data_IF_977464135103
#
_entry.id   IF_977464135103
#
_cell.length_a   1.000
_cell.length_b   1.000
_cell.length_c   1.000
_cell.angle_alpha   90.00
_cell.angle_beta   90.00
_cell.angle_gamma   90.00
#
_symmetry.space_group_name_H-M   'P 1'
#
loop_
_entity.id
_entity.type
_entity.pdbx_description
1 polymer ?
#
# COMPACT_ATOMS: atom_id res chain seq x y z
N UNK A 1 -8.65 1.55 16.72
CA UNK A 1 -8.05 2.99 16.51
C UNK A 1 -7.49 3.17 15.70
N UNK A 2 -8.00 4.20 14.67
CA UNK A 2 -7.54 4.71 13.58
C UNK A 2 -5.55 5.20 13.67
N UNK A 3 -5.16 5.22 12.94
CA UNK A 3 -3.52 5.56 13.64
C UNK A 3 -4.03 6.90 13.36
N UNK A 4 -2.91 7.31 14.27
CA UNK A 4 -3.09 8.96 14.57
C UNK A 4 -1.70 9.61 14.78
N UNK A 5 -1.32 10.73 14.04
CA UNK A 5 -0.13 11.58 13.89
C UNK A 5 0.10 11.85 14.80
N UNK A 6 1.47 11.90 15.53
CA UNK A 6 2.23 12.27 16.75
C UNK A 6 1.35 11.54 18.38
N UNK A 7 0.40 10.26 18.20
CA UNK A 7 0.62 9.48 19.26
C UNK A 7 0.76 8.14 18.66
N UNK A 8 0.22 7.42 17.80
CA UNK A 8 0.83 5.75 17.95
C UNK A 8 2.43 5.99 17.73
N UNK A 9 2.42 4.67 18.37
CA UNK A 9 3.62 3.81 18.54
C UNK A 9 3.79 2.80 16.95
N UNK A 10 5.26 2.54 16.88
CA UNK A 10 5.59 1.70 15.63
C UNK A 10 4.88 0.04 16.21
N UNK A 11 4.70 -0.32 17.42
CA UNK A 11 3.91 -1.54 18.27
C UNK A 11 2.10 -1.65 18.05
N UNK A 12 1.80 0.21 17.88
CA UNK A 12 0.59 0.17 18.10
C UNK A 12 -0.08 0.03 16.68
N UNK A 13 0.83 0.70 15.48
CA UNK A 13 0.56 0.42 14.27
C UNK A 13 0.68 -1.03 13.62
N UNK A 14 2.25 -2.17 14.12
CA UNK A 14 2.00 -3.34 13.85
C UNK A 14 0.48 -4.07 14.95
N UNK A 15 0.09 -3.68 15.49
CA UNK A 15 -0.78 -4.28 16.22
C UNK A 15 -2.10 -3.98 15.58
N UNK A 16 -2.43 -3.22 15.00
CA UNK A 16 -3.43 -2.62 13.81
C UNK A 16 -3.80 -3.07 12.61
N UNK A 17 -2.60 -2.90 11.85
CA UNK A 17 -2.71 -2.99 10.67
C UNK A 17 -1.78 -4.42 10.29
N UNK A 18 -1.22 -4.94 11.15
CA UNK A 18 -0.22 -6.31 11.21
C UNK A 18 1.12 -6.38 10.60
N UNK A 19 1.93 -7.35 10.62
CA UNK A 19 3.27 -7.11 10.59
C UNK A 19 3.32 -6.12 9.27
N UNK A 20 4.03 -5.25 8.67
CA UNK A 20 4.49 -4.56 7.75
C UNK A 20 5.40 -5.38 6.29
N UNK A 21 5.11 -5.34 5.16
CA UNK A 21 5.93 -6.28 4.34
C UNK A 21 7.45 -6.03 4.00
N UNK A 22 7.52 -4.43 4.23
CA UNK A 22 8.61 -3.64 4.42
C UNK A 22 8.97 -2.43 5.46
N UNK A 23 10.15 -2.73 5.47
CA UNK A 23 10.46 -1.67 6.97
C UNK A 23 11.89 -0.88 6.12
N UNK A 24 11.71 0.25 5.67
CA UNK A 24 12.95 1.04 5.57
C UNK A 24 13.14 2.52 6.48
N UNK A 25 14.36 2.20 6.61
CA UNK A 25 14.98 3.71 7.43
C UNK A 25 15.90 4.32 6.54
N UNK A 26 15.30 5.64 6.83
CA UNK A 26 15.99 6.80 6.30
C UNK A 26 15.99 7.95 6.91
N UNK A 27 17.05 8.42 7.46
CA UNK A 27 17.49 9.68 7.80
C UNK A 27 17.40 9.57 9.53
N UNK A 28 17.20 8.40 10.16
CA UNK A 28 16.37 8.42 11.42
C UNK A 28 15.35 8.27 11.51
N UNK A 29 14.33 8.14 10.45
CA UNK A 29 13.16 8.00 10.29
C UNK A 29 12.98 6.46 9.82
N UNK A 30 11.99 5.44 10.20
CA UNK A 30 11.04 4.03 9.95
C UNK A 30 10.35 4.13 9.12
N UNK A 31 9.90 3.56 7.93
CA UNK A 31 8.63 3.96 6.90
C UNK A 31 8.23 2.73 7.24
N UNK A 32 7.10 2.36 7.47
CA UNK A 32 6.50 0.59 7.37
C UNK A 32 5.76 0.89 6.11
N UNK A 33 5.76 -0.31 5.22
CA UNK A 33 5.38 0.02 3.68
C UNK A 33 4.06 -1.40 3.86
N UNK A 34 3.02 -1.08 3.76
CA UNK A 34 1.98 -1.96 3.74
C UNK A 34 1.51 -1.84 1.98
N UNK A 35 1.45 -3.02 1.06
CA UNK A 35 1.38 -3.23 -0.44
C UNK A 35 -0.05 -3.89 0.29
N UNK A 36 -1.79 -3.16 -0.44
CA UNK A 36 -3.07 -3.80 -0.40
C UNK A 36 -3.00 -4.10 -1.71
N UNK A 37 -2.89 -5.41 -2.32
CA UNK A 37 -3.08 -6.32 -3.64
C UNK A 37 -4.58 -6.32 -3.37
N UNK A 38 -5.41 -6.08 -4.29
CA UNK A 38 -6.50 -5.76 -4.83
C UNK A 38 -6.76 -6.85 -5.89
N UNK A 39 -5.94 -7.99 -5.67
CA UNK A 39 -6.39 -8.97 -6.95
C UNK A 39 -8.19 -9.17 -7.17
N UNK A 40 -8.73 -8.78 -8.05
CA UNK A 40 -10.11 -9.31 -8.06
C UNK A 40 -9.74 -10.04 -8.76
N UNK A 41 -9.29 -11.53 -8.06
CA UNK A 41 -9.19 -12.71 -8.87
C UNK A 41 -11.03 -13.17 -8.74
N UNK A 42 -11.87 -13.13 -9.66
CA UNK A 42 -12.68 -13.51 -10.44
C UNK A 42 -12.36 -14.24 -11.42
N UNK A 43 -12.66 -15.73 -11.38
CA UNK A 43 -12.39 -16.54 -12.38
C UNK A 43 -12.26 -16.41 -14.10
N UNK A 44 -12.55 -15.39 -14.42
CA UNK A 44 -12.92 -14.60 -15.47
C UNK A 44 -11.77 -14.24 -16.33
N UNK A 45 -10.01 -13.91 -15.59
CA UNK A 45 -9.41 -13.45 -16.04
C UNK A 45 -8.20 -14.46 -16.34
N UNK A 46 -8.88 -15.67 -17.23
CA UNK A 46 -7.55 -16.31 -18.24
C UNK A 46 -7.46 -15.42 -20.05
N UNK A 47 -8.28 -14.56 -20.07
CA UNK A 47 -8.22 -13.82 -21.19
C UNK A 47 -8.17 -12.31 -21.16
N UNK A 48 -8.03 -11.47 -20.01
CA UNK A 48 -7.72 -10.14 -19.53
C UNK A 48 -6.05 -9.62 -18.47
N UNK A 49 -5.32 -9.71 -19.24
CA UNK A 49 -4.24 -8.91 -18.68
C UNK A 49 -4.75 -8.47 -16.97
N UNK A 50 -3.65 -9.17 -15.89
CA UNK A 50 -4.48 -9.19 -14.84
C UNK A 50 -3.85 -7.50 -14.33
N UNK A 51 -5.20 -6.87 -14.46
CA UNK A 51 -5.16 -5.60 -13.73
C UNK A 51 -4.67 -5.33 -12.20
N UNK A 52 -4.01 -5.96 -11.64
CA UNK A 52 -3.13 -5.93 -10.28
C UNK A 52 -3.47 -4.20 -10.17
N UNK A 53 -4.64 -3.54 -9.28
CA UNK A 53 -4.36 -2.40 -8.69
C UNK A 53 -3.98 -2.96 -6.89
N UNK A 54 -2.61 -1.62 -7.07
CA UNK A 54 -1.55 -1.90 -5.90
C UNK A 54 -2.14 -0.41 -5.31
N UNK A 55 -2.48 -0.38 -4.16
CA UNK A 55 -2.84 0.67 -3.42
C UNK A 55 -2.20 0.27 -2.06
N UNK A 56 -0.77 1.36 -2.48
CA UNK A 56 0.12 0.90 -1.21
C UNK A 56 0.04 2.25 -0.05
N UNK A 57 0.56 1.55 1.65
CA UNK A 57 0.18 2.75 2.59
C UNK A 57 1.83 2.65 2.88
N UNK A 58 1.96 4.11 3.47
CA UNK A 58 3.14 4.13 3.65
C UNK A 58 3.20 5.11 5.34
N UNK A 59 3.82 4.44 6.51
CA UNK A 59 3.69 4.90 7.78
C UNK A 59 5.06 5.46 7.80
N UNK A 60 5.27 6.43 8.08
CA UNK A 60 6.54 7.05 8.62
C UNK A 60 6.75 7.48 9.87
N UNK A 61 7.66 6.87 10.86
CA UNK A 61 8.11 7.40 12.10
C UNK A 61 9.26 8.03 12.24
N UNK A 62 9.05 9.02 13.04
CA UNK A 62 10.43 9.76 13.40
C UNK A 62 10.88 8.92 14.28
N UNK A 63 12.09 9.63 14.59
CA UNK A 63 13.87 8.97 15.80
C UNK A 63 12.95 8.22 17.01
N UNK A 64 11.83 9.05 18.04
CA UNK A 64 11.22 8.42 18.57
C UNK A 64 10.49 7.20 18.39
N UNK A 65 10.03 6.77 17.17
CA UNK A 65 9.15 5.50 16.99
C UNK A 65 8.19 5.74 16.61
N UNK A 66 7.67 7.32 16.99
CA UNK A 66 6.09 7.84 16.94
C UNK A 66 5.45 8.04 15.55
N UNK A 67 4.52 7.54 14.89
CA UNK A 67 3.90 7.73 13.51
C UNK A 67 4.00 9.58 13.10
N UNK A 68 4.51 9.94 12.32
CA UNK A 68 5.14 11.19 12.01
C UNK A 68 4.06 11.63 11.12
N UNK A 69 3.99 10.61 9.68
CA UNK A 69 3.07 11.24 9.07
C UNK A 69 2.61 9.30 8.29
N UNK A 70 1.14 9.38 7.58
CA UNK A 70 0.95 8.73 6.93
C UNK A 70 0.42 8.58 5.04
N UNK A 71 1.29 8.49 4.85
CA UNK A 71 1.51 8.40 2.95
C UNK A 71 0.74 7.11 2.46
N UNK A 72 -0.66 7.62 1.62
CA UNK A 72 -1.75 6.91 0.61
C UNK A 72 -0.58 6.91 -0.49
N UNK A 73 0.04 6.29 -0.97
CA UNK A 73 0.55 5.83 -2.48
C UNK A 73 -0.92 6.13 -3.27
N UNK A 74 -0.19 6.86 -4.75
CA UNK A 74 -1.66 7.09 -5.38
C UNK A 74 -2.10 5.76 -6.20
N UNK A 75 -3.03 5.88 -6.38
CA UNK A 75 -3.78 4.26 -7.29
C UNK A 75 -3.24 4.73 -8.89
N UNK A 76 -2.60 3.54 -9.41
CA UNK A 76 -2.16 3.48 -10.31
C UNK A 76 -3.35 3.76 -11.93
N UNK A 77 -2.94 4.64 -12.52
CA UNK A 77 -4.33 5.26 -13.63
C UNK A 77 -4.97 4.30 -14.15
N UNK A 78 -6.28 4.09 -14.29
CA UNK A 78 -6.64 3.06 -14.90
C UNK A 78 -6.22 2.59 -16.32
N UNK A 79 -5.31 1.60 -16.91
CA UNK A 79 -5.13 1.31 -17.92
C UNK A 79 -6.10 1.07 -18.78
N UNK A 80 -6.41 1.20 -20.04
CA UNK A 80 -7.35 1.71 -21.08
C UNK A 80 -7.53 -0.02 -21.21
N UNK A 81 -8.37 -1.05 -20.94
CA UNK A 81 -8.56 -2.27 -21.32
C UNK A 81 -8.84 -2.31 -22.98
N UNK A 82 -7.51 -2.66 -23.96
CA UNK A 82 -7.21 -2.95 -25.29
C UNK A 82 -7.64 -4.58 -25.32
N UNK A 83 -8.84 -4.96 -26.04
CA UNK A 83 -9.21 -6.26 -26.40
C UNK A 83 -8.41 -6.75 -27.74
N UNK A 84 -7.29 -7.25 -27.79
CA UNK A 84 -6.97 -7.97 -28.59
C UNK A 84 -7.65 -8.88 -29.61
N UNK A 85 -7.81 -8.90 -30.59
CA UNK A 85 -7.90 -8.51 -31.83
C UNK A 85 -8.42 -7.14 -32.55
N UNK A 86 -9.50 -6.73 -32.02
CA UNK A 86 -10.82 -6.12 -32.82
C UNK A 86 -10.21 -4.38 -32.26
N UNK A 87 -9.32 -3.84 -32.31
CA UNK A 87 -9.05 -2.55 -32.29
C UNK A 87 -8.65 -2.21 -33.72
N UNK A 88 -9.23 -1.49 -34.87
CA UNK A 88 -9.41 -1.05 -36.06
C UNK A 88 -7.53 -1.81 -36.50
#
# INVERSE_FOLDING_TARGET
MPVKKGVTTRAQVAALLGAPERIIEVNGHEIFQYYRYDVKMGLLLAFSRTNIKSDDLFVIFNSKGVVDDVIFGKPKRPINFQIWPFGD
#
